data_IF_621633422559
#
_entry.id   IF_621633422559
#
_cell.length_a   1.000
_cell.length_b   1.000
_cell.length_c   1.000
_cell.angle_alpha   90.00
_cell.angle_beta   90.00
_cell.angle_gamma   90.00
#
_symmetry.space_group_name_H-M   'P 1'
#
loop_
_entity.id
_entity.type
_entity.pdbx_description
1 polymer ?
#
# COMPACT_ATOMS: atom_id res chain seq x y z
N UNK A 1 5.02 -5.78 33.37
CA UNK A 1 5.68 -5.45 32.13
C UNK A 1 4.51 -6.37 32.03
N UNK A 2 2.94 -6.80 30.91
CA UNK A 2 2.15 -7.64 31.11
C UNK A 2 3.17 -8.49 29.59
N UNK A 3 3.39 -9.58 29.98
CA UNK A 3 3.91 -10.79 28.83
C UNK A 3 2.40 -11.00 27.53
N UNK A 4 2.28 -9.94 26.47
CA UNK A 4 1.35 -10.36 25.29
C UNK A 4 2.17 -11.57 24.62
N UNK A 5 1.32 -11.92 24.58
CA UNK A 5 1.55 -13.23 23.66
C UNK A 5 1.56 -12.21 22.29
N UNK A 6 2.43 -12.58 21.73
CA UNK A 6 2.84 -11.73 20.46
C UNK A 6 2.70 -12.77 19.23
N UNK A 7 2.51 -13.88 19.15
CA UNK A 7 1.11 -14.77 18.11
C UNK A 7 0.20 -14.74 18.18
N UNK A 8 -0.51 -15.09 19.63
CA UNK A 8 -2.12 -14.36 19.44
C UNK A 8 -2.39 -13.06 18.47
N UNK A 9 -1.57 -12.38 18.91
CA UNK A 9 -1.85 -11.16 18.46
C UNK A 9 -1.41 -10.84 16.53
N UNK A 10 -0.32 -11.54 16.15
CA UNK A 10 0.12 -11.71 14.77
C UNK A 10 -1.01 -12.35 14.15
N UNK A 11 -1.57 -13.87 15.34
CA UNK A 11 -2.57 -14.25 14.79
C UNK A 11 -3.97 -13.78 14.64
N UNK A 12 -4.62 -12.69 15.60
CA UNK A 12 -4.99 -11.82 15.40
C UNK A 12 -4.99 -11.09 13.94
N UNK A 13 -4.20 -10.15 13.75
CA UNK A 13 -3.84 -9.66 12.73
C UNK A 13 -4.25 -10.25 11.43
N UNK A 14 -3.87 -11.34 10.99
CA UNK A 14 -4.09 -12.25 10.10
C UNK A 14 -5.59 -12.98 10.00
N UNK A 15 -6.12 -12.90 10.31
CA UNK A 15 -7.64 -12.83 10.35
C UNK A 15 -8.75 -11.65 10.32
N UNK A 16 -8.28 -10.78 10.97
CA UNK A 16 -8.24 -9.54 10.62
C UNK A 16 -8.54 -9.03 8.81
N UNK A 17 -7.22 -9.24 8.80
CA UNK A 17 -6.75 -9.13 7.39
C UNK A 17 -8.04 -9.73 6.18
N UNK A 18 -7.77 -11.23 6.70
CA UNK A 18 -9.13 -11.98 5.75
C UNK A 18 -10.49 -11.64 5.95
N UNK A 19 -10.62 -11.40 6.59
CA UNK A 19 -12.09 -10.47 7.20
C UNK A 19 -12.27 -9.53 5.94
N UNK A 20 -11.20 -8.36 6.41
CA UNK A 20 -11.34 -6.90 5.73
C UNK A 20 -11.41 -7.45 3.88
N UNK A 21 -10.16 -8.23 3.56
CA UNK A 21 -10.39 -8.81 2.09
C UNK A 21 -11.61 -9.29 1.82
N UNK A 22 -12.63 -10.01 2.62
CA UNK A 22 -13.86 -10.30 1.96
C UNK A 22 -14.83 -9.91 2.16
N UNK A 23 -14.86 -8.16 3.22
CA UNK A 23 -15.64 -7.70 3.07
C UNK A 23 -16.38 -6.71 1.73
N UNK A 24 -17.75 -7.06 1.93
CA UNK A 24 -18.48 -5.96 1.10
C UNK A 24 -19.30 -4.94 1.98
N UNK A 25 -19.94 -3.77 1.12
CA UNK A 25 -20.02 -2.43 1.74
C UNK A 25 -21.58 -2.47 2.73
N UNK A 26 -22.06 -4.22 2.72
CA UNK A 26 -23.02 -3.84 4.22
C UNK A 26 -22.81 -4.79 5.46
N UNK A 27 -21.51 -5.00 5.61
CA UNK A 27 -20.38 -5.15 6.95
C UNK A 27 -20.25 -4.17 7.44
N UNK A 28 -20.43 -2.89 7.16
CA UNK A 28 -19.70 -2.01 7.40
C UNK A 28 -19.82 -1.67 8.96
N UNK A 29 -21.22 -1.35 9.09
CA UNK A 29 -21.86 -1.12 10.72
C UNK A 29 -21.50 -2.49 11.46
N UNK A 30 -21.56 -3.74 10.66
CA UNK A 30 -20.60 -4.99 11.70
C UNK A 30 -19.64 -4.92 12.77
N UNK A 31 -18.87 -4.39 11.40
CA UNK A 31 -17.29 -4.23 11.42
C UNK A 31 -17.00 -2.99 12.45
N UNK A 32 -17.50 -1.74 12.17
CA UNK A 32 -17.15 -0.93 12.94
C UNK A 32 -17.73 -0.88 14.99
N UNK A 33 -19.30 -1.64 14.44
CA UNK A 33 -19.05 -2.10 16.12
C UNK A 33 -18.12 -3.24 16.54
N UNK A 34 -17.67 -3.99 16.38
CA UNK A 34 -16.91 -5.01 16.78
C UNK A 34 -15.48 -3.99 17.26
N UNK A 35 -14.95 -3.43 16.22
CA UNK A 35 -13.50 -2.47 16.82
C UNK A 35 -14.02 -1.49 17.61
N UNK A 36 -15.13 -0.78 17.69
CA UNK A 36 -15.55 0.17 18.65
C UNK A 36 -15.34 -0.54 20.19
N UNK A 37 -15.76 -1.81 20.04
CA UNK A 37 -16.22 -2.85 21.36
C UNK A 37 -14.41 -3.17 21.53
N UNK A 38 -13.33 -2.90 21.00
CA UNK A 38 -12.12 -3.20 20.96
C UNK A 38 -11.39 -2.11 22.56
N UNK A 39 -11.54 -2.29 23.72
CA UNK A 39 -11.11 -1.91 24.92
C UNK A 39 -9.52 -1.41 24.86
N UNK A 40 -8.76 -2.09 23.90
CA UNK A 40 -6.96 -2.15 23.44
C UNK A 40 -7.04 -1.06 22.83
N UNK A 41 -6.72 0.21 22.74
CA UNK A 41 -6.08 1.12 22.22
C UNK A 41 -4.98 0.98 21.31
N UNK A 42 -3.93 0.13 21.63
CA UNK A 42 -2.73 -0.29 20.75
C UNK A 42 -3.40 -1.26 19.54
N UNK A 43 -4.29 -2.07 19.70
CA UNK A 43 -5.41 -3.30 18.98
C UNK A 43 -5.62 -2.28 18.11
N UNK A 44 -6.69 -1.16 18.40
CA UNK A 44 -7.31 -0.33 17.37
C UNK A 44 -6.04 0.48 16.63
N UNK A 45 -5.49 1.27 16.83
CA UNK A 45 -4.38 1.45 16.36
C UNK A 45 -3.51 0.39 14.97
N UNK A 46 -3.63 -1.07 15.53
CA UNK A 46 -2.57 -1.49 14.77
C UNK A 46 -3.52 -2.15 13.66
N UNK A 47 -5.27 -2.14 13.60
CA UNK A 47 -6.29 -2.04 12.90
C UNK A 47 -6.29 -1.18 11.93
N UNK A 48 -6.21 0.15 12.21
CA UNK A 48 -5.93 1.23 11.52
C UNK A 48 -4.80 1.22 10.45
N UNK A 49 -3.60 1.02 11.04
CA UNK A 49 -2.25 1.04 10.24
C UNK A 49 -2.96 -0.34 9.15
N UNK A 50 -3.53 -1.74 9.56
CA UNK A 50 -3.64 -2.70 8.59
C UNK A 50 -4.85 -2.45 7.80
N UNK A 51 -5.74 -1.66 8.23
CA UNK A 51 -7.03 -1.13 7.22
C UNK A 51 -6.12 -0.44 6.25
N UNK A 52 -5.37 0.70 6.37
CA UNK A 52 -4.54 1.51 5.85
C UNK A 52 -3.48 0.89 4.43
N UNK A 53 -3.01 -0.12 5.12
CA UNK A 53 -1.89 -0.91 4.33
C UNK A 53 -2.51 -1.85 2.88
N UNK A 54 -4.02 -2.08 3.63
CA UNK A 54 -4.70 -3.15 2.56
C UNK A 54 -5.35 -2.25 1.67
N UNK A 55 -5.35 -0.77 1.62
CA UNK A 55 -6.20 0.45 0.87
C UNK A 55 -5.04 0.25 0.44
N UNK A 56 -3.87 0.75 0.05
CA UNK A 56 -2.78 0.65 -0.79
C UNK A 56 -2.40 -0.50 -1.87
N UNK A 57 -3.85 -1.20 -1.71
CA UNK A 57 -3.64 -2.49 -3.00
C UNK A 57 -4.82 -2.66 -3.75
N UNK A 58 -5.82 -1.54 -3.22
CA UNK A 58 -6.85 -1.69 -4.09
C UNK A 58 -7.38 -0.48 -4.28
N UNK A 59 -7.20 0.73 -5.00
CA UNK A 59 -7.59 2.11 -4.78
C UNK A 59 -9.29 3.02 -5.03
N UNK A 60 -9.85 1.25 -5.51
CA UNK A 60 -11.61 1.78 -5.46
C UNK A 60 -12.19 1.11 -4.38
N UNK A 61 -11.09 0.87 -3.16
CA UNK A 61 -12.14 1.44 -1.26
C UNK A 61 -11.82 2.34 -0.62
N UNK A 62 -11.58 3.74 -1.43
CA UNK A 62 -11.39 4.62 -0.47
C UNK A 62 -12.54 5.53 0.45
N UNK A 63 -13.60 5.40 -0.51
CA UNK A 63 -14.79 5.56 -0.22
C UNK A 63 -15.74 4.64 1.00
N UNK A 64 -15.11 3.41 0.80
CA UNK A 64 -16.00 2.16 1.89
C UNK A 64 -15.22 2.13 2.58
N UNK A 65 -13.56 3.09 3.56
CA UNK A 65 -12.72 3.19 4.21
C UNK A 65 -13.05 4.75 5.08
N UNK A 66 -12.98 5.57 4.61
CA UNK A 66 -13.55 6.43 4.66
C UNK A 66 -15.25 6.80 5.42
N UNK A 67 -15.56 5.90 5.19
CA UNK A 67 -17.24 5.32 5.73
C UNK A 67 -17.06 4.54 6.63
N UNK A 68 -15.60 3.49 6.53
CA UNK A 68 -15.62 2.75 8.02
C UNK A 68 -14.97 3.67 9.24
N UNK A 69 -13.58 3.96 8.90
CA UNK A 69 -13.47 4.94 9.94
C UNK A 69 -13.80 6.15 10.28
N UNK A 70 -15.17 6.99 9.60
CA UNK A 70 -15.99 7.49 10.33
C UNK A 70 -16.35 7.13 10.85
N UNK A 71 -17.10 5.54 10.86
CA UNK A 71 -18.13 4.92 11.94
C UNK A 71 -16.93 4.33 13.90
N UNK A 72 -15.61 4.74 13.53
CA UNK A 72 -14.50 4.64 14.49
C UNK A 72 -14.91 5.24 16.03
N UNK A 73 -15.26 5.60 16.74
CA UNK A 73 -15.18 6.39 17.91
C UNK A 73 -13.73 6.02 18.48
N UNK A 74 -13.88 7.28 19.20
CA UNK A 74 -12.22 7.71 20.15
C UNK A 74 -11.42 7.21 19.66
N UNK A 75 -10.34 8.02 18.72
CA UNK A 75 -9.32 7.76 17.61
C UNK A 75 -9.13 9.45 17.28
N UNK A 76 -7.81 9.55 17.84
CA UNK A 76 -7.45 10.80 17.23
C UNK A 76 -6.25 10.56 15.74
N UNK A 77 -6.84 11.11 14.98
CA UNK A 77 -6.37 10.68 13.75
C UNK A 77 -5.24 11.49 13.48
N UNK A 78 -5.48 12.86 14.15
CA UNK A 78 -4.35 13.46 14.12
C UNK A 78 -2.67 13.10 13.90
N UNK A 79 -2.72 11.98 14.81
CA UNK A 79 -1.28 11.17 15.04
C UNK A 79 -0.85 10.47 14.02
N UNK A 80 -2.26 10.20 12.77
CA UNK A 80 -2.20 8.95 11.71
C UNK A 80 -1.98 9.48 10.49
N UNK A 81 -2.42 11.55 10.40
CA UNK A 81 -2.12 12.32 8.82
C UNK A 81 -0.84 11.96 8.33
N UNK A 82 0.22 11.61 8.43
CA UNK A 82 1.24 11.68 8.04
C UNK A 82 1.49 10.86 6.94
N UNK A 83 0.95 9.06 8.14
CA UNK A 83 1.30 8.43 7.00
C UNK A 83 0.11 7.63 6.30
N UNK A 84 -0.94 8.48 6.63
CA UNK A 84 -2.31 8.07 5.80
C UNK A 84 -2.16 8.38 4.14
N UNK A 85 -2.87 7.66 3.06
CA UNK A 85 -3.11 8.04 1.72
C UNK A 85 -3.49 9.80 1.79
N UNK A 86 -3.31 10.14 0.92
CA UNK A 86 -3.93 12.01 1.35
C UNK A 86 -5.32 12.26 0.99
N UNK A 87 -5.50 11.54 -0.53
CA UNK A 87 -7.12 11.40 -0.70
C UNK A 87 -7.97 10.94 0.68
N UNK A 88 -7.82 10.07 1.38
CA UNK A 88 -8.24 9.50 2.55
C UNK A 88 -8.46 10.36 3.64
N UNK A 89 -7.06 11.52 4.06
CA UNK A 89 -6.92 12.45 4.79
C UNK A 89 -8.25 13.43 4.53
N UNK A 90 -8.40 13.78 2.74
CA UNK A 90 -9.40 14.59 2.60
C UNK A 90 -10.87 13.85 3.17
N UNK A 91 -10.95 12.75 2.30
CA UNK A 91 -12.39 11.94 2.65
C UNK A 91 -12.72 12.41 4.45
N UNK A 92 -11.91 12.13 5.24
CA UNK A 92 -11.91 12.05 6.74
C UNK A 92 -11.95 13.78 7.35
N UNK A 93 -11.84 14.27 5.94
CA UNK A 93 -11.84 16.18 6.60
C UNK A 93 -13.39 16.47 5.99
N UNK A 94 -13.94 15.80 4.89
CA UNK A 94 -15.13 16.37 4.50
C UNK A 94 -16.22 15.83 5.36
N UNK A 95 -15.92 14.31 5.65
CA UNK A 95 -16.69 13.74 7.16
C UNK A 95 -16.54 14.16 8.50
N UNK A 96 -15.86 15.49 8.70
CA UNK A 96 -15.87 16.04 9.81
C UNK A 96 -14.80 15.29 11.45
N UNK A 97 -13.58 14.21 10.88
CA UNK A 97 -13.44 13.62 11.61
C UNK A 97 -11.92 14.34 12.00
N UNK A 98 -11.47 15.08 10.73
CA UNK A 98 -9.91 15.78 11.36
C UNK A 98 -10.52 17.29 10.99
N UNK A 99 -9.94 18.02 12.08
CA UNK A 99 -10.17 19.37 11.97
C UNK A 99 -9.34 20.33 11.00
N UNK A 100 -9.70 21.29 10.67
CA UNK A 100 -8.84 22.61 9.64
C UNK A 100 -7.36 22.82 10.43
N UNK A 101 -7.35 22.97 11.74
CA UNK A 101 -6.45 23.18 12.90
C UNK A 101 -5.35 22.17 12.22
N UNK A 102 -5.36 20.71 12.48
CA UNK A 102 -4.89 19.76 12.15
C UNK A 102 -3.91 19.70 10.44
N UNK A 103 -4.83 20.23 9.66
CA UNK A 103 -4.80 20.17 8.28
C UNK A 103 -3.71 21.33 8.04
N UNK A 104 -3.94 22.38 8.43
CA UNK A 104 -3.12 23.97 8.74
C UNK A 104 -1.54 23.63 9.03
N UNK A 105 -1.52 22.55 9.93
CA UNK A 105 -0.46 22.16 11.01
C UNK A 105 0.42 21.26 9.96
N UNK A 106 -0.05 20.20 9.40
CA UNK A 106 0.50 19.61 8.36
C UNK A 106 1.09 19.97 6.75
N UNK A 107 -0.44 20.92 6.33
CA UNK A 107 -0.11 21.90 5.07
C UNK A 107 1.19 22.34 5.00
N UNK A 108 2.25 23.10 6.51
CA UNK A 108 3.38 23.63 6.67
C UNK A 108 4.58 22.76 6.12
N UNK A 109 4.58 21.58 5.80
CA UNK A 109 5.41 20.34 6.12
C UNK A 109 5.30 19.78 4.88
N UNK A 110 4.09 19.64 4.20
CA UNK A 110 3.61 18.51 3.39
C UNK A 110 3.15 19.32 1.74
N UNK A 111 3.74 19.77 0.65
CA UNK A 111 3.05 20.27 -0.23
C UNK A 111 1.93 19.62 -0.70
N UNK A 112 1.59 18.44 -0.67
CA UNK A 112 0.52 17.55 -1.39
C UNK A 112 -0.51 17.67 -0.65
N UNK A 113 -0.35 17.93 0.78
CA UNK A 113 -1.82 18.42 1.68
C UNK A 113 -2.00 19.85 1.57
N UNK A 114 -0.81 20.68 1.51
CA UNK A 114 -1.28 22.10 0.76
C UNK A 114 -1.89 22.48 -0.61
N UNK A 115 -1.64 21.46 -1.49
CA UNK A 115 -2.21 21.37 -2.75
C UNK A 115 -4.19 21.12 -2.62
N UNK A 116 -3.67 19.56 -1.80
CA UNK A 116 -5.54 19.40 -1.92
C UNK A 116 -6.15 19.96 -0.46
N UNK A 117 -5.72 20.07 -0.19
CA UNK A 117 -7.04 21.96 0.79
C UNK A 117 -6.67 23.16 0.32
N UNK A 118 -6.24 23.89 -0.92
CA UNK A 118 -5.90 24.56 -1.00
C UNK A 118 -6.81 25.78 -1.27
N UNK A 119 -8.00 25.28 -1.06
CA UNK A 119 -9.43 26.07 -2.04
C UNK A 119 -10.00 26.16 0.33
N UNK A 120 -9.58 25.29 1.13
CA UNK A 120 -9.94 25.34 2.60
C UNK A 120 -9.09 26.34 3.25
N UNK A 121 -7.55 26.29 2.74
CA UNK A 121 -6.68 26.45 3.35
C UNK A 121 -6.38 28.55 2.37
N UNK A 122 -7.17 28.92 1.86
CA UNK A 122 -7.12 30.28 0.84
C UNK A 122 -5.54 30.34 0.40
N UNK A 123 -5.28 28.86 -0.57
CA UNK A 123 -4.04 28.61 -1.38
C UNK A 123 -4.37 28.37 -2.47
N UNK A 124 -3.13 28.91 -3.94
CA UNK A 124 -3.35 28.72 -4.58
C UNK A 124 -2.75 27.53 -5.17
N UNK A 125 -4.00 26.44 -5.66
CA UNK A 125 -3.43 25.01 -5.95
C UNK A 125 -2.17 24.96 -7.03
N UNK A 126 -1.05 24.78 -6.51
CA UNK A 126 0.33 24.88 -7.60
C UNK A 126 0.61 23.59 -6.92
N UNK A 127 0.98 22.82 -7.37
CA UNK A 127 1.69 21.06 -7.39
C UNK A 127 2.14 20.67 -8.74
N UNK A 128 3.85 21.35 -8.60
CA UNK A 128 4.93 20.49 -9.84
C UNK A 128 4.51 19.80 -10.17
N UNK A 129 3.98 18.81 -10.08
CA UNK A 129 3.65 17.65 -10.43
C UNK A 129 2.30 17.49 -11.74
N UNK A 130 1.30 18.55 -11.13
CA UNK A 130 0.36 18.95 -12.36
C UNK A 130 0.80 20.44 -13.00
N UNK A 131 1.08 20.81 -12.16
CA UNK A 131 1.57 22.66 -12.85
C UNK A 131 2.94 22.63 -13.88
N UNK A 132 2.64 21.65 -14.87
CA UNK A 132 3.73 22.40 -15.92
C UNK A 132 2.90 23.83 -17.21
N UNK A 133 2.44 24.49 -16.07
CA UNK A 133 2.19 26.13 -16.00
C UNK A 133 0.73 26.62 -16.76
N UNK A 134 -0.09 25.00 -16.62
CA UNK A 134 -1.50 25.21 -16.90
C UNK A 134 -2.54 25.33 -15.47
N UNK A 135 -3.14 26.22 -15.59
CA UNK A 135 -3.99 26.56 -14.53
C UNK A 135 -5.15 25.69 -14.43
N UNK A 136 -6.00 24.93 -13.45
CA UNK A 136 -6.67 23.94 -13.82
C UNK A 136 -8.08 24.25 -13.41
N UNK A 137 -8.90 24.18 -13.90
CA UNK A 137 -10.52 24.33 -13.63
C UNK A 137 -10.95 23.95 -12.38
N UNK A 138 -11.82 24.20 -11.93
CA UNK A 138 -12.46 23.96 -10.37
C UNK A 138 -12.92 22.67 -10.52
N UNK A 139 -13.31 22.01 -12.11
CA UNK A 139 -14.27 20.88 -12.12
C UNK A 139 -12.66 19.40 -11.85
N UNK A 140 -11.71 19.79 -12.81
CA UNK A 140 -10.52 19.53 -13.10
C UNK A 140 -9.82 19.23 -11.81
N UNK A 141 -9.59 20.15 -10.75
CA UNK A 141 -8.90 20.47 -9.72
C UNK A 141 -9.53 19.20 -8.77
N UNK A 142 -11.30 19.26 -8.41
CA UNK A 142 -12.23 18.64 -7.23
C UNK A 142 -11.70 16.85 -8.05
N UNK A 143 -12.31 16.53 -9.70
CA UNK A 143 -11.61 15.54 -9.90
C UNK A 143 -10.47 14.71 -9.93
N UNK A 144 -9.40 15.60 -9.76
CA UNK A 144 -7.78 15.27 -9.16
C UNK A 144 -8.02 14.96 -7.76
N UNK A 145 -8.38 15.68 -6.98
CA UNK A 145 -8.30 15.36 -5.46
C UNK A 145 -9.54 13.69 -5.42
N UNK A 146 -10.42 13.90 -5.65
CA UNK A 146 -11.66 12.89 -6.08
C UNK A 146 -10.78 11.58 -6.60
N UNK A 147 -10.61 11.48 -7.14
CA UNK A 147 -10.47 10.30 -8.19
C UNK A 147 -8.26 9.98 -8.87
N UNK A 148 -7.91 11.26 -8.45
CA UNK A 148 -6.89 11.17 -9.00
C UNK A 148 -6.48 11.02 -10.02
N UNK A 149 -7.41 11.88 -11.43
CA UNK A 149 -7.65 12.42 -12.62
C UNK A 149 -8.59 12.55 -13.16
N UNK A 150 -8.72 13.38 -13.76
CA UNK A 150 -9.67 14.32 -14.24
C UNK A 150 -10.32 13.13 -15.08
N UNK A 151 -11.83 13.27 -15.16
CA UNK A 151 -12.73 12.28 -15.55
C UNK A 151 -12.75 11.92 -16.92
N UNK A 152 -12.84 11.16 -17.78
CA UNK A 152 -12.20 10.60 -18.99
C UNK A 152 -11.13 10.95 -19.72
N UNK A 153 -10.07 11.01 -18.77
CA UNK A 153 -8.80 11.23 -19.22
C UNK A 153 -8.75 9.97 -19.63
N UNK A 154 -7.17 9.72 -20.02
CA UNK A 154 -6.60 8.14 -20.32
C UNK A 154 -5.66 7.60 -19.05
N UNK A 155 -5.36 8.00 -18.42
CA UNK A 155 -5.23 7.66 -17.19
C UNK A 155 -6.57 7.13 -15.89
N UNK A 156 -7.41 8.02 -15.99
CA UNK A 156 -8.68 7.67 -14.90
C UNK A 156 -9.43 6.65 -15.74
N UNK A 157 -9.45 6.58 -17.22
CA UNK A 157 -9.99 5.50 -17.98
C UNK A 157 -9.63 4.12 -17.39
N UNK A 158 -8.03 3.84 -16.98
CA UNK A 158 -7.35 2.86 -17.39
C UNK A 158 -7.54 2.61 -15.22
N UNK A 159 -7.53 3.63 -14.70
CA UNK A 159 -7.70 3.25 -13.01
C UNK A 159 -8.50 2.87 -12.61
N UNK A 160 -10.14 3.28 -13.70
CA UNK A 160 -11.28 2.63 -13.21
C UNK A 160 -12.01 1.41 -14.16
N UNK A 161 -11.14 1.27 -15.46
CA UNK A 161 -11.41 -0.58 -15.80
C UNK A 161 -12.41 -0.05 -16.67
N UNK A 162 -12.63 1.33 -17.38
CA UNK A 162 -13.60 1.43 -17.82
C UNK A 162 -13.61 1.05 -19.55
N UNK A 163 -13.46 0.09 -19.79
CA UNK A 163 -13.04 -0.27 -21.01
C UNK A 163 -14.03 -0.07 -22.45
N UNK A 164 -15.08 0.33 -22.37
CA UNK A 164 -15.85 0.80 -23.28
C UNK A 164 -15.61 2.26 -23.75
N UNK A 165 -15.31 3.48 -22.78
CA UNK A 165 -14.83 4.59 -22.99
C UNK A 165 -13.29 4.44 -23.73
N UNK A 166 -12.33 3.59 -22.93
CA UNK A 166 -11.23 3.22 -23.24
C UNK A 166 -11.03 2.61 -25.12
N UNK A 167 -12.34 2.03 -25.99
CA UNK A 167 -12.79 1.54 -26.75
C UNK A 167 -12.49 3.08 -28.16
N UNK A 168 -13.47 3.19 -27.54
CA UNK A 168 -14.36 4.64 -27.86
C UNK A 168 -13.22 5.40 -28.62
N UNK A 169 -12.32 6.09 -27.42
CA UNK A 169 -11.43 7.01 -27.48
C UNK A 169 -10.09 6.56 -28.05
N UNK A 170 -9.82 5.20 -28.49
CA UNK A 170 -9.00 4.80 -29.23
C UNK A 170 -9.33 4.66 -30.67
N UNK A 171 -10.60 4.13 -31.07
CA UNK A 171 -11.39 4.28 -32.55
C UNK A 171 -11.81 5.84 -32.48
N UNK A 172 -12.05 6.63 -31.66
CA UNK A 172 -11.51 8.36 -32.13
C UNK A 172 -10.41 9.28 -32.59
N UNK A 173 -9.18 7.68 -32.42
CA UNK A 173 -7.70 8.58 -32.27
C UNK A 173 -7.20 9.15 -31.05
N UNK A 174 -8.56 9.69 -29.73
CA UNK A 174 -7.65 10.16 -28.79
C UNK A 174 -7.14 10.28 -27.97
N UNK A 175 -7.18 8.70 -27.59
CA UNK A 175 -5.92 8.42 -27.35
C UNK A 175 -4.87 7.19 -27.66
N UNK A 176 -3.50 7.39 -27.48
CA UNK A 176 -2.62 6.45 -28.19
C UNK A 176 -2.30 5.13 -26.94
N UNK A 177 -2.84 4.16 -27.31
CA UNK A 177 -2.37 2.81 -26.34
C UNK A 177 -0.88 2.53 -26.48
N UNK A 178 -0.15 3.28 -27.08
CA UNK A 178 1.37 3.30 -26.84
C UNK A 178 2.27 3.79 -26.55
N UNK A 179 1.50 5.06 -26.10
CA UNK A 179 2.50 6.44 -25.12
C UNK A 179 2.20 5.95 -23.85
N UNK A 180 2.93 6.82 -23.08
CA UNK A 180 2.85 6.13 -21.89
C UNK A 180 1.86 7.20 -20.94
N UNK A 181 1.32 6.50 -20.02
CA UNK A 181 0.30 7.18 -18.38
C UNK A 181 1.37 7.80 -17.60
N UNK A 182 0.81 8.93 -17.30
CA UNK A 182 1.33 9.34 -15.86
C UNK A 182 0.59 9.02 -14.63
N UNK A 183 1.86 9.04 -13.57
CA UNK A 183 1.23 8.26 -12.25
C UNK A 183 0.63 10.09 -11.82
N UNK A 184 -0.13 9.77 -10.88
CA UNK A 184 -1.18 11.21 -9.90
C UNK A 184 -0.16 10.87 -8.72
N UNK A 185 -0.09 12.17 -8.25
CA UNK A 185 0.24 12.28 -6.39
C UNK A 185 0.68 11.48 -5.63
N UNK A 186 -0.72 11.22 -5.71
CA UNK A 186 -1.26 10.69 -4.17
C UNK A 186 -1.62 8.75 -4.28
N UNK A 187 -1.14 8.58 -5.64
CA UNK A 187 -0.66 6.99 -5.19
C UNK A 187 0.38 6.43 -5.20
N UNK A 188 1.32 6.17 -3.90
CA UNK A 188 2.18 5.97 -3.24
C UNK A 188 2.88 4.42 -3.79
N UNK A 189 2.52 3.74 -4.53
CA UNK A 189 3.43 2.53 -4.93
C UNK A 189 4.29 3.05 -6.09
N UNK A 190 4.25 3.79 -6.74
CA UNK A 190 5.10 3.70 -8.52
C UNK A 190 6.57 3.87 -8.23
N UNK A 191 7.51 3.11 -8.58
CA UNK A 191 9.05 3.54 -9.01
C UNK A 191 9.14 4.36 -9.75
N UNK A 192 8.17 4.89 -10.83
CA UNK A 192 8.87 5.35 -11.71
C UNK A 192 7.07 7.06 -11.89
N UNK A 193 7.61 8.01 -12.62
CA UNK A 193 6.49 9.04 -12.62
C UNK A 193 5.76 8.44 -14.31
N UNK A 194 6.10 7.53 -15.22
CA UNK A 194 5.97 7.03 -16.29
C UNK A 194 5.51 5.57 -16.52
N UNK A 195 4.33 5.24 -16.77
CA UNK A 195 4.44 3.70 -16.75
C UNK A 195 3.42 3.32 -18.35
N UNK A 196 3.82 2.26 -19.33
CA UNK A 196 3.08 1.72 -20.15
C UNK A 196 1.63 1.65 -19.97
N UNK A 197 1.11 1.67 -21.01
CA UNK A 197 -0.40 1.28 -20.44
C UNK A 197 -0.84 0.04 -19.50
N UNK A 198 -0.11 -1.03 -20.19
CA UNK A 198 0.19 -2.25 -20.23
C UNK A 198 0.50 -2.75 -18.21
N UNK A 199 1.76 -2.08 -18.10
CA UNK A 199 1.92 -1.83 -16.58
C UNK A 199 0.73 -1.37 -16.10
N UNK A 200 0.05 -0.25 -16.15
CA UNK A 200 -0.70 0.66 -15.56
C UNK A 200 -2.01 -0.23 -15.52
N UNK A 201 -2.53 -0.39 -16.10
CA UNK A 201 -3.23 -1.47 -16.26
C UNK A 201 -3.50 -2.70 -15.12
N UNK A 202 -2.52 -3.06 -15.36
CA UNK A 202 -1.89 -4.18 -13.99
C UNK A 202 -1.38 -3.94 -12.73
N UNK A 203 -1.32 -2.83 -12.59
CA UNK A 203 -0.81 -2.11 -11.00
C UNK A 203 -2.54 -1.65 -10.65
N UNK A 204 -3.06 -1.45 -11.61
CA UNK A 204 -4.58 -0.96 -10.78
C UNK A 204 -5.34 -1.98 -10.73
N UNK A 205 -4.89 -2.98 -11.47
CA UNK A 205 -5.61 -4.53 -11.00
C UNK A 205 -7.25 -4.32 -12.43
N UNK A 206 -6.70 -3.39 -13.38
CA UNK A 206 -8.05 -3.19 -14.19
C UNK A 206 -8.01 -4.00 -15.58
N UNK A 207 -9.06 -4.95 -15.03
CA UNK A 207 -8.84 -6.43 -16.22
C UNK A 207 -9.34 -6.43 -17.30
N UNK A 208 -10.11 -5.77 -17.87
CA UNK A 208 -10.95 -5.55 -18.89
C UNK A 208 -9.47 -4.19 -19.76
N UNK A 209 -9.68 -3.67 -18.79
CA UNK A 209 -8.32 -2.50 -20.36
C UNK A 209 -7.02 -3.48 -20.41
N UNK A 210 -6.75 -4.06 -19.38
CA UNK A 210 -5.45 -4.79 -19.02
C UNK A 210 -5.36 -5.55 -20.69
N UNK A 211 -6.72 -6.66 -20.24
CA UNK A 211 -7.02 -7.76 -21.60
C UNK A 211 -7.20 -7.18 -22.79
N UNK A 212 -7.66 -5.79 -23.01
CA UNK A 212 -7.91 -5.27 -24.66
C UNK A 212 -6.48 -4.69 -24.76
N UNK A 213 -5.61 -3.85 -23.95
CA UNK A 213 -4.28 -3.55 -24.55
C UNK A 213 -3.17 -4.95 -24.57
N UNK A 214 -3.46 -5.70 -24.02
CA UNK A 214 -2.14 -7.21 -23.52
C UNK A 214 -2.60 -7.62 -25.11
N UNK A 215 -3.78 -7.20 -26.21
CA UNK A 215 -4.05 -7.81 -27.45
C UNK A 215 -3.59 -7.08 -28.64
N UNK A 216 -3.38 -5.32 -28.36
CA UNK A 216 -3.37 -4.60 -29.31
C UNK A 216 -2.10 -3.40 -29.30
N UNK A 217 -1.55 -3.76 -27.83
CA UNK A 217 -0.12 -2.80 -27.81
C UNK A 217 0.63 -3.42 -29.23
N UNK A 218 1.93 -2.59 -29.29
CA UNK A 218 2.66 -3.02 -30.57
C UNK A 218 3.94 -3.70 -29.76
N UNK A 219 4.28 -3.73 -28.98
CA UNK A 219 4.91 -3.98 -27.65
C UNK A 219 4.85 -4.52 -26.41
N UNK A 220 4.92 -5.51 -25.73
CA UNK A 220 5.00 -5.97 -24.61
C UNK A 220 5.82 -5.33 -23.53
N UNK A 221 5.84 -4.60 -22.60
CA UNK A 221 6.55 -3.64 -22.07
C UNK A 221 7.57 -4.56 -21.29
N UNK A 222 9.00 -4.34 -20.46
CA UNK A 222 9.53 -4.59 -18.71
C UNK A 222 8.48 -4.41 -17.82
N UNK A 223 8.61 -5.49 -16.98
CA UNK A 223 8.19 -5.09 -16.03
C UNK A 223 6.68 -5.99 -15.15
N UNK A 224 5.69 -5.64 -16.59
CA UNK A 224 4.25 -6.29 -16.44
C UNK A 224 3.76 -7.34 -15.27
N UNK A 225 4.66 -8.32 -15.27
CA UNK A 225 4.89 -9.32 -14.16
C UNK A 225 5.04 -8.45 -12.35
N UNK A 226 6.18 -7.81 -12.67
CA UNK A 226 5.67 -6.95 -11.39
C UNK A 226 4.78 -5.81 -10.87
N UNK A 227 4.31 -5.01 -11.88
CA UNK A 227 3.29 -4.37 -11.79
C UNK A 227 1.66 -5.32 -11.15
N UNK A 228 1.81 -6.70 -12.21
CA UNK A 228 0.63 -7.45 -12.05
C UNK A 228 1.27 -7.98 -10.35
N UNK A 229 1.98 -8.12 -9.87
CA UNK A 229 2.14 -8.62 -8.76
C UNK A 229 1.55 -7.62 -7.35
N UNK A 230 2.11 -6.46 -7.67
CA UNK A 230 1.94 -5.23 -6.92
C UNK A 230 0.37 -4.72 -6.71
N UNK A 231 -0.51 -4.89 -8.55
CA UNK A 231 -1.96 -4.81 -8.46
C UNK A 231 -2.49 -5.56 -7.87
N UNK A 232 -2.33 -6.95 -7.21
CA UNK A 232 -2.90 -7.60 -6.53
C UNK A 232 -4.12 -8.75 -7.36
N UNK A 233 -4.16 -8.47 -8.57
CA UNK A 233 -5.15 -8.75 -9.44
C UNK A 233 -4.71 -10.30 -9.50
N UNK A 234 -5.35 -11.24 -9.35
CA UNK A 234 -5.11 -12.53 -9.16
C UNK A 234 -5.44 -13.18 -10.93
N UNK A 235 -6.17 -12.35 -11.94
CA UNK A 235 -6.90 -12.58 -12.92
C UNK A 235 -5.74 -11.81 -13.53
N UNK A 236 -5.38 -10.85 -13.46
CA UNK A 236 -3.81 -10.21 -14.63
C UNK A 236 -2.42 -11.02 -14.46
N UNK A 237 -2.64 -11.77 -13.07
CA UNK A 237 -1.33 -12.75 -12.66
C UNK A 237 -1.43 -13.75 -13.45
N UNK A 238 -2.85 -14.57 -13.60
CA UNK A 238 -3.18 -15.81 -14.57
C UNK A 238 -2.79 -15.19 -15.88
N UNK A 239 -3.17 -14.20 -16.09
CA UNK A 239 -2.95 -13.72 -18.11
C UNK A 239 -1.31 -13.63 -18.09
N UNK A 240 -0.72 -12.64 -17.28
CA UNK A 240 0.82 -12.62 -17.29
C UNK A 240 1.62 -13.91 -17.79
N UNK A 241 1.04 -14.90 -16.58
CA UNK A 241 1.63 -16.43 -16.78
C UNK A 241 0.99 -16.94 -18.02
N UNK A 242 0.16 -16.81 -18.54
CA UNK A 242 -0.01 -17.69 -20.25
C UNK A 242 0.56 -17.06 -21.02
N UNK A 243 0.81 -15.94 -20.64
CA UNK A 243 1.50 -14.85 -21.83
C UNK A 243 3.50 -15.32 -21.70
N UNK A 244 3.42 -15.91 -20.99
CA UNK A 244 4.96 -16.08 -20.80
C UNK A 244 6.00 -15.02 -19.87
N UNK A 245 5.39 -14.18 -19.07
CA UNK A 245 5.66 -13.08 -19.35
C UNK A 245 6.40 -12.68 -17.56
N UNK A 246 6.13 -13.71 -17.07
CA UNK A 246 6.40 -13.76 -15.46
C UNK A 246 7.96 -14.23 -15.04
N UNK A 247 8.71 -13.48 -14.60
CA UNK A 247 10.14 -13.55 -14.21
C UNK A 247 9.96 -14.12 -12.43
N UNK A 248 11.34 -14.14 -12.61
CA UNK A 248 11.71 -15.17 -11.39
C UNK A 248 11.95 -14.91 -10.05
N UNK A 249 11.44 -13.13 -9.56
CA UNK A 249 11.02 -12.83 -8.43
C UNK A 249 10.26 -12.02 -8.05
N UNK A 250 9.14 -12.87 -8.73
CA UNK A 250 7.48 -12.63 -8.43
C UNK A 250 7.01 -12.77 -6.82
N UNK A 251 7.53 -13.80 -6.36
CA UNK A 251 6.96 -14.21 -5.10
C UNK A 251 7.53 -13.00 -3.61
N UNK A 252 8.91 -12.30 -4.23
CA UNK A 252 9.77 -11.65 -3.43
C UNK A 252 8.65 -10.14 -3.19
N UNK A 253 8.67 -9.96 -4.66
CA UNK A 253 7.69 -9.12 -4.74
C UNK A 253 5.93 -9.05 -3.89
N UNK A 254 5.60 -10.27 -4.55
CA UNK A 254 4.26 -10.80 -3.54
C UNK A 254 4.39 -10.40 -1.87
N UNK A 255 5.43 -11.10 -1.38
CA UNK A 255 6.16 -10.74 0.07
C UNK A 255 5.77 -9.40 0.13
N UNK A 256 6.52 -8.75 0.10
CA UNK A 256 7.00 -7.03 0.25
C UNK A 256 5.51 -5.98 0.12
N UNK A 257 4.93 -6.75 -1.19
CA UNK A 257 3.38 -5.24 -0.99
C UNK A 257 2.59 -6.39 -0.55
N UNK A 258 2.41 -7.32 0.35
CA UNK A 258 1.54 -8.00 1.47
C UNK A 258 0.42 -8.83 0.47
N UNK A 259 0.65 -8.80 -0.95
CA UNK A 259 0.03 -10.09 -2.33
C UNK A 259 -0.37 -11.16 -1.31
N UNK A 260 -0.75 -11.79 -0.70
CA UNK A 260 -0.32 -13.22 0.31
C UNK A 260 -0.95 -14.28 -0.62
N UNK A 261 -2.18 -13.60 -1.73
CA UNK A 261 -3.21 -14.72 -2.22
C UNK A 261 -2.35 -15.23 -3.18
N UNK A 262 -1.80 -13.63 -4.36
CA UNK A 262 -0.72 -13.99 -5.24
C UNK A 262 0.14 -15.06 -4.93
N UNK A 263 0.87 -15.14 -3.74
CA UNK A 263 2.37 -15.44 -3.16
C UNK A 263 1.74 -16.94 -2.41
N UNK A 264 0.48 -17.42 -2.55
CA UNK A 264 0.31 -18.99 -2.24
C UNK A 264 0.49 -19.53 -4.16
N UNK A 265 -0.62 -18.38 -5.11
CA UNK A 265 -1.02 -19.10 -6.21
C UNK A 265 0.55 -18.79 -7.25
N UNK A 266 1.85 -18.44 -6.68
CA UNK A 266 2.89 -18.78 -7.37
C UNK A 266 3.46 -19.56 -6.83
N UNK A 267 3.61 -19.78 -5.44
CA UNK A 267 4.43 -20.91 -4.35
C UNK A 267 3.66 -22.53 -5.28
N UNK A 268 2.22 -22.33 -5.52
CA UNK A 268 1.76 -23.79 -6.00
C UNK A 268 2.02 -23.85 -7.67
N UNK A 269 1.54 -23.24 -8.56
CA UNK A 269 1.48 -22.89 -9.93
C UNK A 269 3.14 -22.55 -10.61
N UNK A 270 3.92 -22.09 -10.03
CA UNK A 270 5.01 -21.31 -10.49
C UNK A 270 6.55 -21.92 -9.83
N UNK A 271 7.59 -22.76 -10.47
CA UNK A 271 8.43 -23.78 -10.22
C UNK A 271 9.85 -22.15 -10.36
N UNK A 272 9.68 -21.57 -9.27
CA UNK A 272 10.80 -21.00 -8.74
C UNK A 272 11.57 -21.71 -7.78
N UNK A 273 12.72 -21.46 -7.55
CA UNK A 273 13.49 -21.49 -6.45
C UNK A 273 13.08 -21.04 -4.89
N UNK A 274 12.41 -21.54 -4.68
CA UNK A 274 11.37 -21.07 -2.84
C UNK A 274 12.99 -20.33 -2.37
N UNK A 275 12.84 -19.11 -2.39
CA UNK A 275 13.67 -18.43 -1.54
C UNK A 275 13.44 -17.63 -0.50
N UNK A 276 14.43 -17.74 0.19
CA UNK A 276 13.78 -17.30 1.96
C UNK A 276 13.54 -15.46 1.87
N UNK A 277 12.43 -15.30 1.79
CA UNK A 277 12.22 -13.75 1.75
C UNK A 277 11.58 -13.01 3.11
N UNK A 278 11.88 -13.59 3.92
CA UNK A 278 11.82 -13.20 5.34
C UNK A 278 12.13 -11.72 5.73
N UNK A 279 12.98 -11.15 5.21
CA UNK A 279 13.66 -9.77 5.66
C UNK A 279 11.81 -9.00 4.80
N UNK A 280 12.10 -9.21 3.37
CA UNK A 280 10.61 -8.46 2.81
C UNK A 280 9.38 -8.70 3.53
N UNK A 281 9.50 -9.30 4.66
CA UNK A 281 8.01 -9.52 4.98
C UNK A 281 8.28 -8.87 6.61
N UNK A 282 8.69 -7.93 6.94
CA UNK A 282 8.50 -6.75 7.94
C UNK A 282 7.57 -5.61 8.01
N UNK A 283 6.26 -5.49 6.90
CA UNK A 283 5.41 -5.14 7.12
C UNK A 283 3.99 -5.82 6.63
N UNK A 284 4.19 -7.52 6.83
CA UNK A 284 3.58 -8.63 6.08
C UNK A 284 3.55 -9.53 7.42
N UNK A 285 2.42 -9.46 8.33
CA UNK A 285 2.39 -10.99 9.18
C UNK A 285 2.14 -11.50 8.99
N UNK A 286 1.35 -12.56 7.89
CA UNK A 286 1.00 -13.44 7.30
C UNK A 286 2.11 -14.37 6.60
N UNK A 287 3.34 -13.53 5.99
CA UNK A 287 4.04 -14.10 5.40
C UNK A 287 5.01 -14.27 6.09
N UNK A 288 5.93 -13.07 7.20
CA UNK A 288 6.39 -13.27 8.37
C UNK A 288 5.95 -14.64 8.81
N UNK A 289 4.88 -14.74 9.71
CA UNK A 289 4.67 -16.31 10.71
C UNK A 289 5.04 -17.21 9.44
N UNK A 290 4.59 -17.45 8.73
CA UNK A 290 4.85 -18.43 6.83
C UNK A 290 6.25 -18.91 7.78
N UNK A 291 6.97 -17.42 7.34
CA UNK A 291 8.84 -17.86 7.24
C UNK A 291 9.27 -18.40 8.49
N UNK A 292 8.95 -17.76 9.35
CA UNK A 292 8.84 -18.09 10.59
C UNK A 292 8.85 -20.36 11.24
N UNK A 293 7.12 -20.17 10.86
CA UNK A 293 7.20 -21.44 10.94
C UNK A 293 6.93 -22.69 10.60
N UNK A 294 7.99 -21.98 9.19
CA UNK A 294 8.29 -23.24 7.63
C UNK A 294 9.48 -23.30 8.56
N UNK A 295 10.54 -22.77 9.39
CA UNK A 295 11.83 -23.01 9.68
C UNK A 295 12.96 -22.25 8.63
N UNK A 296 12.41 -21.47 8.49
CA UNK A 296 13.57 -20.66 7.15
C UNK A 296 14.48 -20.13 8.49
N UNK A 297 15.54 -19.95 7.79
CA UNK A 297 16.65 -19.11 8.00
C UNK A 297 16.30 -17.52 8.60
N UNK A 298 15.75 -17.44 10.30
CA UNK A 298 15.03 -16.18 10.60
C UNK A 298 16.14 -14.47 10.50
N UNK A 299 17.25 -15.44 10.21
CA UNK A 299 18.31 -13.78 10.09
C UNK A 299 19.16 -13.53 9.08
N UNK A 300 18.30 -14.68 8.28
CA UNK A 300 18.29 -14.54 6.25
C UNK A 300 18.50 -13.14 5.67
N UNK A 301 19.55 -12.42 5.46
CA UNK A 301 19.39 -10.97 4.80
C UNK A 301 19.11 -11.02 3.22
N UNK A 302 18.54 -10.17 2.40
CA UNK A 302 18.56 -9.40 1.75
C UNK A 302 18.83 -8.08 1.47
N UNK A 303 19.73 -8.07 0.41
CA UNK A 303 20.59 -6.62 0.13
C UNK A 303 20.54 -6.07 1.71
N UNK A 304 21.45 -6.71 2.15
CA UNK A 304 22.22 -5.90 3.23
C UNK A 304 21.89 -5.94 4.98
N UNK A 305 19.99 -6.56 5.40
CA UNK A 305 19.00 -6.44 6.37
C UNK A 305 18.41 -7.89 6.16
N UNK A 306 17.95 -8.18 7.49
CA UNK A 306 17.27 -8.95 8.19
C UNK A 306 16.21 -8.73 8.32
N UNK A 307 14.76 -9.49 8.39
CA UNK A 307 13.65 -8.97 8.99
C UNK A 307 13.70 -7.93 10.25
N UNK A 308 14.72 -8.35 11.36
CA UNK A 308 14.89 -7.85 12.24
C UNK A 308 15.41 -6.27 12.21
N UNK A 309 16.41 -5.94 11.20
CA UNK A 309 16.79 -4.66 10.57
C UNK A 309 15.80 -3.44 10.26
N UNK A 310 15.01 -4.13 9.24
CA UNK A 310 13.80 -3.77 8.56
C UNK A 310 12.81 -3.51 9.82
N UNK A 311 12.20 -3.81 10.57
CA UNK A 311 11.40 -3.93 11.67
C UNK A 311 11.69 -2.96 12.48
N UNK A 312 13.27 -2.83 12.39
CA UNK A 312 13.81 -1.28 13.22
C UNK A 312 14.22 -0.49 12.69
N UNK A 313 14.10 -0.51 11.47
CA UNK A 313 14.16 0.81 10.51
C UNK A 313 12.81 1.44 10.54
N UNK A 314 11.85 0.41 10.58
CA UNK A 314 9.84 0.91 10.41
C UNK A 314 9.73 1.14 11.61
N UNK A 315 10.46 1.28 12.59
CA UNK A 315 9.58 1.47 14.01
C UNK A 315 8.56 0.30 14.31
N UNK A 316 8.76 -0.55 13.52
CA UNK A 316 7.54 -2.08 14.28
C UNK A 316 8.16 -3.00 15.15
N UNK A 317 8.35 -2.48 16.66
CA UNK A 317 8.51 -2.92 17.62
C UNK A 317 8.05 -4.25 17.47
N UNK A 318 6.53 -4.86 17.15
CA UNK A 318 5.65 -5.45 17.26
C UNK A 318 6.58 -6.70 16.67
N UNK A 319 7.21 -6.37 15.27
CA UNK A 319 7.18 -7.57 14.68
C UNK A 319 8.65 -8.25 15.01
N UNK A 320 9.47 -7.06 15.59
CA UNK A 320 10.46 -7.21 16.11
C UNK A 320 10.68 -8.30 17.39
N UNK A 321 9.68 -7.84 18.08
CA UNK A 321 9.81 -8.79 19.32
C UNK A 321 9.28 -10.30 18.89
N UNK A 322 8.17 -10.63 18.30
CA UNK A 322 8.04 -11.89 17.59
C UNK A 322 9.08 -12.24 16.99
N UNK A 323 9.48 -11.92 16.33
CA UNK A 323 11.21 -12.39 15.79
C UNK A 323 11.93 -12.71 16.85
N UNK A 324 12.60 -11.63 17.58
CA UNK A 324 13.40 -12.20 18.86
C UNK A 324 12.71 -13.25 19.64
N UNK A 325 11.60 -13.37 20.04
CA UNK A 325 10.68 -14.57 20.75
C UNK A 325 11.12 -15.63 20.12
N UNK A 326 11.03 -15.74 18.67
CA UNK A 326 11.06 -16.97 17.70
C UNK A 326 12.27 -17.24 17.18
N UNK A 327 13.44 -16.48 18.27
CA UNK A 327 15.07 -16.92 18.07
C UNK A 327 15.83 -16.21 17.28
N UNK A 328 15.27 -15.36 16.80
CA UNK A 328 16.40 -13.90 15.83
C UNK A 328 17.17 -13.53 16.87
N UNK A 329 18.64 -13.35 16.24
CA UNK A 329 19.79 -12.50 17.09
C UNK A 329 19.59 -11.43 17.15
N UNK A 330 19.46 -10.69 18.18
CA UNK A 330 19.53 -9.61 18.45
C UNK A 330 20.07 -8.94 18.33
N UNK A 331 21.96 -9.51 18.27
CA UNK A 331 22.80 -8.47 17.90
C UNK A 331 23.69 -9.23 16.56
N UNK A 332 22.83 -9.91 15.63
CA UNK A 332 22.69 -9.85 14.61
C UNK A 332 22.96 -8.19 13.70
N UNK A 333 24.01 -8.17 12.77
CA UNK A 333 24.60 -6.76 12.57
C UNK A 333 23.92 -6.94 10.98
N UNK A 334 23.93 -6.10 9.91
CA UNK A 334 23.97 -5.75 8.56
C UNK A 334 24.73 -6.06 8.09
N UNK A 335 25.21 -6.23 6.65
CA UNK A 335 26.37 -6.53 6.26
C UNK A 335 27.57 -5.66 6.05
N UNK A 336 26.94 -4.49 6.36
CA UNK A 336 27.76 -3.20 6.73
C UNK A 336 28.12 -2.96 8.19
N UNK A 337 27.70 -4.08 8.58
CA UNK A 337 28.39 -3.89 10.33
C UNK A 337 27.62 -3.05 11.39
N UNK A 338 26.47 -2.95 10.87
CA UNK A 338 25.03 -1.92 11.76
C UNK A 338 24.67 -3.03 12.74
N UNK A 339 24.24 -2.53 13.89
CA UNK A 339 23.19 -3.13 14.81
C UNK A 339 22.23 -2.68 14.53
N UNK A 340 20.62 -3.74 15.34
CA UNK A 340 19.47 -2.67 15.14
C UNK A 340 19.28 -1.56 16.30
N UNK A 341 20.22 -1.15 16.81
CA UNK A 341 20.46 0.16 17.90
C UNK A 341 20.66 0.97 16.97
N UNK A 342 21.67 0.73 16.14
CA UNK A 342 22.56 1.88 14.91
C UNK A 342 20.90 1.89 13.98
N UNK A 343 20.71 0.99 13.65
CA UNK A 343 19.37 1.25 12.19
C UNK A 343 18.49 2.13 12.91
N UNK A 344 17.47 1.46 14.21
CA UNK A 344 16.47 2.35 14.78
C UNK A 344 17.20 4.01 15.36
N UNK A 345 18.35 4.17 15.21
CA UNK A 345 18.52 5.30 15.48
C UNK A 345 18.56 6.47 14.32
N UNK A 346 19.17 5.55 13.19
CA UNK A 346 19.05 6.29 11.44
C UNK A 346 18.16 6.29 11.39
N UNK A 347 16.74 6.14 11.22
CA UNK A 347 15.91 6.06 11.40
C UNK A 347 14.36 6.54 12.22
N UNK A 348 14.89 7.06 13.53
CA UNK A 348 14.17 7.53 14.64
C UNK A 348 13.04 6.82 15.14
N UNK A 349 13.44 5.59 15.05
CA UNK A 349 12.13 4.60 15.28
C UNK A 349 12.02 4.02 16.86
N UNK A 350 11.49 5.83 17.68
CA UNK A 350 11.45 5.23 18.78
C UNK A 350 10.70 4.15 19.52
N UNK A 351 10.20 3.58 19.68
CA UNK A 351 9.61 2.56 19.87
C UNK A 351 10.70 1.83 20.43
N UNK A 352 11.48 0.85 18.99
CA UNK A 352 12.50 0.01 18.52
C UNK A 352 13.78 0.91 19.79
N UNK A 353 13.94 1.89 19.49
CA UNK A 353 15.28 2.29 20.36
C UNK A 353 14.98 2.62 21.83
N UNK A 354 13.60 2.85 22.55
CA UNK A 354 13.27 2.40 24.06
C UNK A 354 13.39 1.42 24.23
N UNK A 355 12.88 -0.29 23.44
CA UNK A 355 12.92 -1.21 23.34
C UNK A 355 14.24 -1.86 23.94
N UNK A 356 15.59 -1.47 22.85
CA UNK A 356 16.49 -1.88 22.61
C UNK A 356 17.39 -1.23 23.57
N UNK A 357 17.21 0.07 24.38
CA UNK A 357 17.96 0.44 25.27
C UNK A 357 17.81 -0.26 26.93
N UNK A 358 16.15 -0.86 26.53
CA UNK A 358 16.06 -1.40 28.10
C UNK A 358 16.57 -3.04 28.39
N UNK A 359 16.84 -3.43 27.03
CA UNK A 359 17.04 -4.80 27.07
C UNK A 359 18.41 -5.19 26.15
#
# INVERSE_FOLDING_TARGET
MYDIDMNNLLQWDIEMEESLRRMNLDEIDEISNQINQIDDEDKKISFLNMAFVLFEDNYRSHDFIANLLSKINNIDYSCLITNMPKQLVYKLYKNGKIGIDVIKKQAKTDDLISFIFSKELNLKPTLWFYTDKKELTDTEFEEIIEYGYPKGSYEYILKYDLINELIDQVAASTIDINKPCNVNAFDGVFATTRYSPLNFAALYGSVECFKYLIRNINQKPVGVDKCAVIGGNLEIIRIVCQENLLVSNCHEVAVKYNQNLIFDWLQENVRFDTNNYISRAANNPRALVYYVQNGYDIDAQIENASASHECAANNNLRFLKYLIENGADKNKKTTLGDSLLNVAQMFESQNVIKYLNQN
#
